data_IF_926328980854
#
_entry.id   IF_926328980854
#
_cell.length_a   1.000
_cell.length_b   1.000
_cell.length_c   1.000
_cell.angle_alpha   90.00
_cell.angle_beta   90.00
_cell.angle_gamma   90.00
#
_symmetry.space_group_name_H-M   'P 1'
#
loop_
_entity.id
_entity.type
_entity.pdbx_description
1 polymer ?
#
# COMPACT_ATOMS: atom_id res chain seq x y z
N UNK A 1 -50.48 7.38 87.46
CA UNK A 1 -51.86 7.24 86.64
C UNK A 1 -50.89 7.29 85.04
N UNK A 2 -51.15 6.77 83.98
CA UNK A 2 -51.19 6.33 82.48
C UNK A 2 -49.40 7.51 81.79
N UNK A 3 -48.92 6.87 80.76
CA UNK A 3 -48.83 5.75 79.96
C UNK A 3 -47.96 6.15 78.37
N UNK A 4 -47.25 5.16 77.92
CA UNK A 4 -46.33 4.78 77.12
C UNK A 4 -46.60 5.83 75.74
N UNK A 5 -45.67 5.87 74.97
CA UNK A 5 -45.29 5.32 73.43
C UNK A 5 -43.96 5.20 73.13
N UNK A 6 -43.84 3.98 72.40
CA UNK A 6 -42.21 3.92 71.80
C UNK A 6 -42.93 3.87 70.30
N UNK A 7 -41.72 4.28 69.68
CA UNK A 7 -41.35 3.78 68.00
C UNK A 7 -40.58 4.87 67.34
N UNK A 8 -39.40 4.43 66.85
CA UNK A 8 -39.08 3.44 65.50
C UNK A 8 -38.54 4.33 64.60
N UNK A 9 -37.62 4.30 63.46
CA UNK A 9 -37.03 3.23 62.89
C UNK A 9 -35.57 3.31 62.17
N UNK A 10 -34.93 2.25 62.29
CA UNK A 10 -33.79 2.09 61.61
C UNK A 10 -34.41 1.93 59.78
N UNK A 11 -33.85 3.00 58.99
CA UNK A 11 -33.46 2.17 57.85
C UNK A 11 -32.23 2.56 56.80
N UNK A 12 -31.19 2.49 57.26
CA UNK A 12 -29.77 2.97 55.81
C UNK A 12 -30.27 2.46 54.32
N UNK A 13 -30.47 3.55 53.69
CA UNK A 13 -30.48 3.63 52.27
C UNK A 13 -29.76 2.49 51.68
N UNK A 14 -30.07 1.27 51.34
CA UNK A 14 -28.97 0.31 51.22
C UNK A 14 -28.78 0.63 49.57
N UNK A 15 -27.70 0.58 49.22
CA UNK A 15 -27.45 1.11 47.24
C UNK A 15 -27.89 -0.38 46.71
N UNK A 16 -28.94 -0.26 46.06
CA UNK A 16 -28.96 -0.95 44.94
C UNK A 16 -28.13 -1.41 44.09
N UNK A 17 -27.14 -1.96 44.35
CA UNK A 17 -26.31 -2.84 43.81
C UNK A 17 -26.60 -3.84 42.75
N UNK A 18 -26.92 -3.32 41.39
CA UNK A 18 -27.97 -4.24 40.64
C UNK A 18 -26.47 -4.98 39.75
N UNK A 19 -26.33 -6.37 40.72
CA UNK A 19 -25.17 -6.95 40.18
C UNK A 19 -26.04 -8.08 39.36
N UNK A 20 -26.73 -7.45 37.70
CA UNK A 20 -26.91 -8.52 36.96
C UNK A 20 -25.67 -9.50 36.38
N UNK A 21 -25.13 -10.20 36.53
CA UNK A 21 -24.58 -10.58 35.83
C UNK A 21 -24.44 -11.87 34.18
N UNK A 22 -23.90 -12.00 33.60
CA UNK A 22 -24.44 -12.18 32.31
C UNK A 22 -25.21 -13.57 31.91
N UNK A 23 -25.69 -13.68 31.40
CA UNK A 23 -26.84 -15.12 31.02
C UNK A 23 -26.04 -16.03 30.36
N UNK A 24 -25.89 -17.44 30.29
CA UNK A 24 -25.52 -17.97 29.37
C UNK A 24 -26.02 -18.23 27.89
N UNK A 25 -27.06 -17.66 28.04
CA UNK A 25 -27.28 -17.31 26.18
C UNK A 25 -26.46 -16.48 25.39
N UNK A 26 -26.53 -15.23 26.95
CA UNK A 26 -25.26 -13.83 26.25
C UNK A 26 -24.35 -14.15 25.58
N UNK A 27 -23.38 -15.25 26.41
CA UNK A 27 -22.08 -15.62 26.38
C UNK A 27 -22.14 -16.36 25.15
N UNK A 28 -23.18 -17.10 24.85
CA UNK A 28 -22.95 -18.31 23.32
C UNK A 28 -23.38 -17.06 21.97
N UNK A 29 -24.46 -16.41 22.52
CA UNK A 29 -23.94 -15.36 21.36
C UNK A 29 -23.37 -14.42 21.21
N UNK A 30 -22.42 -13.72 22.37
CA UNK A 30 -21.15 -13.25 22.08
C UNK A 30 -20.16 -13.87 21.34
N UNK A 31 -20.20 -15.37 21.87
CA UNK A 31 -18.62 -16.11 21.44
C UNK A 31 -19.19 -16.49 19.72
N UNK A 32 -20.16 -16.26 19.64
CA UNK A 32 -20.77 -16.52 17.91
C UNK A 32 -19.95 -15.33 17.16
N UNK A 33 -20.68 -14.13 17.61
CA UNK A 33 -21.00 -13.27 16.82
C UNK A 33 -19.13 -13.01 16.66
N UNK A 34 -18.10 -13.25 18.02
CA UNK A 34 -16.91 -13.56 18.06
C UNK A 34 -16.09 -14.25 16.75
N UNK A 35 -16.37 -15.43 16.80
CA UNK A 35 -16.53 -16.41 15.90
C UNK A 35 -16.33 -16.17 14.63
N UNK A 36 -18.00 -15.58 14.65
CA UNK A 36 -17.94 -14.95 13.08
C UNK A 36 -17.14 -13.82 12.34
N UNK A 37 -16.96 -12.61 13.39
CA UNK A 37 -16.08 -11.72 12.88
C UNK A 37 -14.47 -11.73 12.59
N UNK A 38 -13.68 -13.17 13.56
CA UNK A 38 -12.55 -13.07 12.88
C UNK A 38 -12.22 -14.13 11.62
N UNK A 39 -13.31 -14.40 11.04
CA UNK A 39 -12.52 -14.29 9.28
C UNK A 39 -12.41 -13.76 8.81
N UNK A 40 -13.07 -12.46 8.55
CA UNK A 40 -12.93 -10.95 7.88
C UNK A 40 -11.94 -10.31 8.21
N UNK A 41 -11.81 -10.24 9.94
CA UNK A 41 -10.62 -9.60 10.36
C UNK A 41 -9.09 -10.18 9.79
N UNK A 42 -9.18 -11.96 9.88
CA UNK A 42 -7.91 -12.19 9.54
C UNK A 42 -7.67 -12.03 8.12
N UNK A 43 -8.91 -11.41 7.01
CA UNK A 43 -8.53 -11.68 5.77
C UNK A 43 -7.98 -10.36 5.52
N UNK A 44 -8.55 -9.26 6.25
CA UNK A 44 -7.95 -7.91 6.16
C UNK A 44 -6.33 -7.69 6.86
N UNK A 45 -6.23 -8.64 7.61
CA UNK A 45 -5.12 -8.56 7.84
C UNK A 45 -3.41 -9.13 6.81
N UNK A 46 -4.60 -10.22 6.34
CA UNK A 46 -3.70 -11.07 4.83
C UNK A 46 -3.29 -9.58 4.22
N UNK A 47 -4.79 -9.00 3.62
CA UNK A 47 -4.64 -7.90 2.45
C UNK A 47 -3.48 -6.79 2.87
N UNK A 48 -4.09 -6.25 3.99
CA UNK A 48 -3.01 -5.47 4.41
C UNK A 48 -1.60 -5.72 4.51
N UNK A 49 -0.82 -6.88 5.00
CA UNK A 49 0.73 -7.45 4.57
C UNK A 49 1.00 -7.06 3.28
N UNK A 50 0.04 -8.19 2.45
CA UNK A 50 0.79 -8.15 1.49
C UNK A 50 0.52 -6.64 0.43
N UNK A 51 -0.44 -5.69 0.47
CA UNK A 51 -0.64 -4.63 0.40
C UNK A 51 0.47 -3.61 0.86
N UNK A 52 1.24 -4.06 1.51
CA UNK A 52 2.45 -3.44 2.76
C UNK A 52 3.38 -3.73 1.71
N UNK A 53 3.61 -4.82 1.32
CA UNK A 53 5.22 -5.74 0.45
C UNK A 53 4.81 -4.68 -0.96
N UNK A 54 3.65 -5.48 -2.09
CA UNK A 54 3.42 -4.35 -2.77
C UNK A 54 3.60 -2.65 -3.40
N UNK A 55 3.57 -2.59 -1.75
CA UNK A 55 3.66 -0.38 -2.02
C UNK A 55 5.23 -0.40 -1.49
N UNK A 56 5.79 -0.94 -0.85
CA UNK A 56 7.03 -1.08 -0.75
C UNK A 56 7.81 -1.11 -2.56
N UNK A 57 7.55 -2.59 -3.04
CA UNK A 57 7.96 -2.85 -4.06
C UNK A 57 7.77 -1.87 -5.34
N UNK A 58 6.45 -1.05 -5.37
CA UNK A 58 6.11 0.37 -6.16
C UNK A 58 6.90 1.41 -5.82
N UNK A 59 7.00 1.63 -4.56
CA UNK A 59 8.06 2.74 -4.07
C UNK A 59 9.74 2.14 -4.73
N UNK A 60 9.97 1.71 -4.61
CA UNK A 60 11.39 1.57 -5.10
C UNK A 60 11.46 1.35 -6.45
N UNK A 61 9.97 0.60 -7.44
CA UNK A 61 10.48 0.92 -8.48
C UNK A 61 10.09 2.35 -9.35
N UNK A 62 9.29 3.16 -8.52
CA UNK A 62 8.88 4.59 -8.94
C UNK A 62 10.58 4.93 -8.85
N UNK A 63 11.27 5.06 -7.58
CA UNK A 63 12.28 5.45 -7.41
C UNK A 63 13.63 5.43 -8.25
N UNK A 64 13.43 3.75 -8.86
CA UNK A 64 14.36 3.61 -9.68
C UNK A 64 14.01 4.04 -11.35
N UNK A 65 13.16 4.34 -11.48
CA UNK A 65 12.85 4.79 -12.68
C UNK A 65 12.85 6.07 -12.74
N UNK A 66 12.05 6.79 -12.07
CA UNK A 66 12.66 8.39 -11.62
C UNK A 66 14.51 8.79 -12.08
N UNK A 67 15.47 8.19 -10.93
CA UNK A 67 16.45 7.85 -10.91
C UNK A 67 17.22 7.44 -12.69
N UNK A 68 16.46 6.44 -13.17
CA UNK A 68 17.08 6.52 -14.95
C UNK A 68 16.67 7.66 -15.53
N UNK A 69 15.59 7.94 -15.29
CA UNK A 69 15.25 9.06 -16.28
C UNK A 69 15.83 10.44 -15.75
N UNK A 70 16.10 10.95 -14.56
CA UNK A 70 17.14 11.68 -14.22
C UNK A 70 19.09 11.67 -14.80
N UNK A 71 19.43 10.31 -14.87
CA UNK A 71 20.39 10.07 -15.65
C UNK A 71 20.25 10.47 -16.90
N UNK A 72 19.24 10.27 -17.93
CA UNK A 72 18.91 10.13 -19.07
C UNK A 72 18.91 11.78 -19.33
N UNK A 73 18.26 12.32 -18.33
CA UNK A 73 18.15 13.91 -18.54
C UNK A 73 18.96 14.48 -18.67
N UNK A 74 20.41 14.61 -17.85
CA UNK A 74 21.58 14.76 -17.95
C UNK A 74 22.95 14.59 -18.37
N UNK A 75 22.09 13.19 -19.52
CA UNK A 75 23.01 13.01 -20.74
C UNK A 75 22.90 14.05 -21.71
N UNK A 76 23.50 14.21 -23.07
CA UNK A 76 23.42 15.36 -24.21
C UNK A 76 22.39 15.08 -25.05
N UNK A 77 21.21 16.08 -25.31
CA UNK A 77 20.20 15.92 -26.35
C UNK A 77 20.98 14.85 -27.37
N UNK A 78 21.54 14.96 -28.28
CA UNK A 78 22.30 14.21 -29.38
C UNK A 78 22.72 13.12 -29.14
N UNK A 79 23.34 12.33 -27.74
CA UNK A 79 23.70 11.38 -26.60
C UNK A 79 22.41 9.84 -26.70
N UNK A 80 21.33 10.74 -26.80
CA UNK A 80 20.33 10.30 -26.37
C UNK A 80 19.88 9.62 -28.05
N UNK A 81 19.99 8.11 -28.42
CA UNK A 81 19.80 7.62 -29.20
C UNK A 81 18.19 7.04 -29.22
N UNK A 82 17.96 7.38 -31.17
CA UNK A 82 16.71 7.11 -31.04
C UNK A 82 16.56 5.65 -31.16
N UNK A 83 15.59 4.97 -30.47
CA UNK A 83 15.32 3.76 -30.22
C UNK A 83 14.07 3.55 -29.99
N UNK A 84 13.19 2.74 -30.79
CA UNK A 84 12.15 1.93 -30.90
C UNK A 84 12.47 0.69 -30.54
N UNK A 85 11.59 0.63 -29.56
CA UNK A 85 10.62 0.66 -28.25
C UNK A 85 11.25 -0.27 -27.22
N UNK A 86 10.44 -0.41 -26.02
CA UNK A 86 10.66 -1.63 -25.08
C UNK A 86 10.09 -2.87 -26.28
N UNK A 87 11.12 -3.80 -26.50
CA UNK A 87 10.84 -4.24 -27.70
C UNK A 87 10.67 -5.58 -26.38
N UNK A 88 9.72 -6.19 -26.30
CA UNK A 88 9.66 -7.12 -25.73
C UNK A 88 10.52 -8.83 -25.38
N UNK A 89 11.09 -8.30 -26.69
CA UNK A 89 12.43 -9.42 -27.07
C UNK A 89 13.51 -9.10 -26.78
N UNK A 90 13.75 -8.02 -26.62
CA UNK A 90 14.87 -7.89 -26.53
C UNK A 90 15.24 -8.05 -24.48
N UNK A 91 16.21 -8.75 -24.23
CA UNK A 91 16.36 -9.23 -22.45
C UNK A 91 16.23 -7.88 -21.77
N UNK A 92 15.62 -7.25 -20.74
CA UNK A 92 15.05 -6.76 -19.80
C UNK A 92 16.81 -6.07 -19.29
N UNK A 93 17.49 -4.71 -19.05
CA UNK A 93 18.73 -4.26 -18.45
C UNK A 93 18.19 -4.48 -16.95
N UNK A 94 19.32 -5.41 -16.35
CA UNK A 94 19.02 -4.80 -14.89
C UNK A 94 19.42 -4.15 -14.08
N UNK A 95 19.25 -3.56 -13.24
CA UNK A 95 19.71 -2.34 -12.28
C UNK A 95 21.13 -3.30 -11.29
N UNK A 96 21.77 -2.15 -11.18
CA UNK A 96 22.78 -2.20 -10.22
C UNK A 96 22.65 -2.09 -8.85
N UNK A 97 22.88 -3.70 -8.06
CA UNK A 97 22.44 -3.11 -6.50
C UNK A 97 20.42 -3.31 -6.21
N UNK A 98 20.07 -3.59 -7.26
CA UNK A 98 18.56 -4.09 -6.94
C UNK A 98 18.58 -5.30 -7.99
N UNK A 99 18.94 -6.50 -8.49
CA UNK A 99 18.75 -7.92 -8.72
C UNK A 99 17.40 -8.08 -9.11
N UNK A 100 16.07 -7.33 -8.23
CA UNK A 100 15.10 -8.13 -8.07
C UNK A 100 14.20 -7.41 -9.19
N UNK A 101 14.92 -6.22 -9.33
CA UNK A 101 14.72 -5.35 -11.05
C UNK A 101 15.06 -5.23 -11.94
N UNK A 102 14.17 -4.87 -13.25
CA UNK A 102 15.12 -5.29 -14.29
C UNK A 102 13.82 -3.92 -15.24
N UNK A 103 14.48 -3.62 -16.50
CA UNK A 103 14.19 -1.93 -16.65
C UNK A 103 14.00 -2.51 -18.75
N UNK A 104 13.35 -1.23 -19.46
CA UNK A 104 13.48 -1.69 -20.63
C UNK A 104 13.68 0.21 -20.56
N UNK A 105 14.18 0.55 -21.82
CA UNK A 105 13.98 1.87 -22.31
C UNK A 105 13.51 2.26 -23.78
N UNK A 106 12.75 3.20 -23.81
CA UNK A 106 12.23 3.68 -25.64
C UNK A 106 12.79 5.06 -25.63
N UNK A 107 12.95 5.58 -26.37
CA UNK A 107 13.77 6.91 -26.71
C UNK A 107 12.81 7.31 -28.40
N UNK A 108 11.82 7.82 -28.47
CA UNK A 108 11.08 8.23 -29.96
C UNK A 108 11.49 9.40 -29.92
N UNK A 109 11.88 9.67 -30.91
CA UNK A 109 12.32 10.91 -31.82
C UNK A 109 11.49 11.65 -32.53
N UNK A 110 10.67 13.14 -32.30
CA UNK A 110 9.75 13.50 -32.98
C UNK A 110 10.33 14.65 -33.75
N UNK A 111 10.70 14.52 -35.13
CA UNK A 111 11.79 15.25 -35.88
C UNK A 111 11.39 16.81 -36.02
N UNK A 112 9.99 16.80 -35.96
CA UNK A 112 9.25 17.85 -36.33
C UNK A 112 9.29 18.88 -35.38
N UNK A 113 9.58 18.56 -34.17
CA UNK A 113 9.56 19.50 -32.83
C UNK A 113 11.03 19.40 -31.89
N UNK A 114 12.27 19.16 -32.58
CA UNK A 114 13.25 18.89 -31.80
C UNK A 114 12.96 17.88 -29.91
N UNK A 115 11.73 16.77 -30.68
CA UNK A 115 11.43 16.42 -29.00
C UNK A 115 11.78 14.89 -29.22
N UNK A 116 12.58 14.27 -27.93
CA UNK A 116 12.71 13.09 -27.79
C UNK A 116 11.65 12.74 -26.48
N UNK A 117 10.70 11.67 -27.03
CA UNK A 117 9.73 11.01 -25.61
C UNK A 117 10.64 9.86 -25.17
N UNK A 118 11.24 9.49 -23.96
CA UNK A 118 11.87 8.93 -23.10
C UNK A 118 10.80 8.04 -21.93
N UNK A 119 11.15 6.87 -22.51
CA UNK A 119 9.76 5.82 -21.88
C UNK A 119 10.37 4.60 -20.82
N UNK A 120 10.49 4.86 -19.71
CA UNK A 120 11.20 3.72 -18.44
C UNK A 120 9.81 2.76 -18.21
N UNK A 121 10.47 1.20 -18.35
CA UNK A 121 9.38 0.44 -17.76
C UNK A 121 10.42 -0.65 -17.11
N UNK A 122 9.62 -1.13 -15.57
CA UNK A 122 10.19 -1.62 -14.51
C UNK A 122 9.58 -2.98 -14.46
N UNK A 123 9.76 -3.98 -14.47
CA UNK A 123 9.61 -5.20 -14.22
C UNK A 123 10.25 -5.93 -13.10
N UNK A 124 9.71 -6.72 -12.17
CA UNK A 124 10.53 -7.87 -11.55
C UNK A 124 10.83 -8.88 -12.15
N UNK A 125 11.96 -8.66 -11.76
CA UNK A 125 12.69 -9.97 -12.51
C UNK A 125 12.24 -11.59 -12.42
N UNK A 126 12.05 -11.98 -11.41
CA UNK A 126 11.58 -13.14 -11.02
C UNK A 126 9.96 -13.63 -11.57
N UNK A 127 9.59 -13.10 -12.05
CA UNK A 127 7.85 -12.54 -12.79
C UNK A 127 7.67 -12.19 -14.03
N UNK A 128 8.74 -11.59 -14.35
CA UNK A 128 8.87 -10.70 -15.58
C UNK A 128 7.32 -9.57 -15.48
N UNK A 129 6.37 -9.30 -14.30
CA UNK A 129 5.89 -8.44 -14.51
C UNK A 129 5.74 -6.93 -14.26
N UNK A 130 5.64 -6.26 -14.59
CA UNK A 130 5.64 -4.89 -14.95
C UNK A 130 4.71 -4.47 -13.83
N UNK A 131 5.91 -3.39 -13.15
CA UNK A 131 5.59 -2.10 -11.64
C UNK A 131 4.94 -1.30 -12.25
N UNK A 132 5.97 -0.55 -12.99
CA UNK A 132 5.46 0.64 -13.49
C UNK A 132 6.03 1.26 -14.67
N UNK A 133 5.88 1.82 -14.88
CA UNK A 133 6.20 3.09 -16.77
C UNK A 133 6.14 4.76 -16.49
N UNK A 134 7.34 4.84 -16.80
CA UNK A 134 7.35 6.46 -16.58
C UNK A 134 8.06 7.15 -17.71
N UNK A 135 7.08 7.99 -18.54
CA UNK A 135 7.46 8.68 -19.73
C UNK A 135 7.72 9.94 -19.21
N UNK A 136 8.80 10.46 -19.92
CA UNK A 136 9.88 12.02 -20.06
C UNK A 136 9.66 12.71 -21.29
N UNK A 137 9.39 13.79 -21.68
CA UNK A 137 9.39 14.45 -23.01
C UNK A 137 10.75 15.54 -22.86
N UNK A 138 11.64 15.27 -23.71
CA UNK A 138 13.05 16.02 -23.48
C UNK A 138 13.00 16.93 -24.98
N UNK A 139 13.24 17.85 -24.93
CA UNK A 139 13.37 18.89 -26.00
C UNK A 139 14.91 19.25 -26.36
N UNK A 140 15.70 19.61 -27.49
CA UNK A 140 16.42 20.56 -27.54
C UNK A 140 16.20 22.24 -27.36
N UNK A 141 16.23 22.38 -26.52
CA UNK A 141 15.65 24.41 -26.18
C UNK A 141 17.19 24.77 -25.47
N UNK A 142 17.72 25.78 -26.83
CA UNK A 142 18.77 26.79 -25.98
C UNK A 142 18.33 27.77 -25.59
#
# INVERSE_FOLDING_TARGET
MISARKVGGKSSQWDDTNNSGFTLIEVLIATLILVAAIVPLMTAFIHGARWTAESRDLITAVNLAQGKLEELKNRPYASLESGEPVDPNQPPRPFTGYPEYTYRLAVIENDEKNLKTITIKIYEAATGKEVVSLTMDRGDWK
#
